data_IF_964572453838
#
_entry.id   IF_964572453838
#
_cell.length_a   1.000
_cell.length_b   1.000
_cell.length_c   1.000
_cell.angle_alpha   90.00
_cell.angle_beta   90.00
_cell.angle_gamma   90.00
#
_symmetry.space_group_name_H-M   'P 1'
#
loop_
_entity.id
_entity.type
_entity.pdbx_description
1 polymer ?
#
# COMPACT_ATOMS: atom_id res chain seq x y z
N UNK A 1 -8.17 3.59 -22.83
CA UNK A 1 -7.39 3.48 -22.54
C UNK A 1 -7.96 2.31 -20.78
N UNK A 2 -8.02 0.83 -21.08
CA UNK A 2 -8.12 0.14 -19.84
C UNK A 2 -7.03 -0.49 -19.52
N UNK A 3 -6.15 0.21 -19.00
CA UNK A 3 -4.93 -0.14 -18.07
C UNK A 3 -5.71 -1.58 -16.91
N UNK A 4 -6.22 -2.28 -17.59
CA UNK A 4 -6.56 -3.24 -16.56
C UNK A 4 -4.86 -3.49 -15.76
N UNK A 5 -4.57 -2.77 -15.02
CA UNK A 5 -3.22 -2.72 -13.90
C UNK A 5 -4.30 -4.16 -13.90
N UNK A 6 -3.58 -5.31 -13.79
CA UNK A 6 -3.52 -6.89 -13.31
C UNK A 6 -3.32 -6.50 -11.92
N UNK A 7 -4.22 -6.42 -11.16
CA UNK A 7 -3.92 -5.85 -10.10
C UNK A 7 -3.30 -7.50 -8.93
N UNK A 8 -2.00 -7.94 -8.71
CA UNK A 8 -1.41 -8.56 -8.31
C UNK A 8 -2.15 -9.05 -6.99
N UNK A 9 -3.37 -8.62 -6.80
CA UNK A 9 -3.86 -8.40 -5.33
C UNK A 9 -5.64 -9.01 -5.81
N UNK A 10 -5.75 -10.07 -5.23
CA UNK A 10 -7.04 -10.29 -5.57
C UNK A 10 -8.16 -8.93 -5.09
N UNK A 11 -9.68 -9.54 -5.67
CA UNK A 11 -10.51 -8.54 -5.17
C UNK A 11 -11.13 -8.04 -3.90
N UNK A 12 -11.03 -9.40 -3.34
CA UNK A 12 -10.85 -9.48 -1.61
C UNK A 12 -9.92 -9.07 -0.90
N UNK A 13 -8.75 -9.56 -1.33
CA UNK A 13 -7.62 -8.37 -1.02
C UNK A 13 -7.91 -6.87 -1.16
N UNK A 14 -8.13 -6.41 -2.08
CA UNK A 14 -8.22 -4.91 -1.98
C UNK A 14 -9.26 -4.61 -1.26
N UNK A 15 -10.15 -5.48 -1.16
CA UNK A 15 -11.65 -4.68 -0.29
C UNK A 15 -10.96 -4.53 0.69
N UNK A 16 -10.29 -6.02 1.38
CA UNK A 16 -9.46 -5.28 2.91
C UNK A 16 -8.90 -4.94 3.41
N UNK A 17 -7.85 -4.18 2.05
CA UNK A 17 -6.39 -3.50 2.59
C UNK A 17 -7.26 -2.34 2.16
N UNK A 18 -7.99 -1.79 1.27
CA UNK A 18 -8.77 -0.38 1.57
C UNK A 18 -9.59 -0.30 2.51
N UNK A 19 -10.39 -1.16 2.91
CA UNK A 19 -11.35 -0.42 4.13
C UNK A 19 -10.33 -0.57 5.56
N UNK A 20 -9.23 -1.52 5.69
CA UNK A 20 -8.33 -0.85 6.82
C UNK A 20 -7.83 0.12 6.49
N UNK A 21 -7.04 0.37 5.86
CA UNK A 21 -6.15 1.79 5.47
C UNK A 21 -7.25 2.92 5.40
N UNK A 22 -7.96 2.77 4.72
CA UNK A 22 -9.31 3.90 4.89
C UNK A 22 -10.01 4.24 6.54
N UNK A 23 -9.27 3.63 7.91
CA UNK A 23 -10.32 3.31 8.73
C UNK A 23 -8.76 4.18 9.68
N UNK A 24 -7.44 3.45 9.08
CA UNK A 24 -6.43 4.27 10.15
C UNK A 24 -5.51 5.33 9.03
N UNK A 25 -5.85 5.65 8.28
CA UNK A 25 -5.31 6.38 7.44
C UNK A 25 -5.86 7.92 6.15
N UNK A 26 -7.69 8.28 6.96
CA UNK A 26 -8.49 8.49 5.72
C UNK A 26 -7.97 9.60 5.32
N UNK A 27 -7.21 10.16 5.10
CA UNK A 27 -6.57 11.18 4.62
C UNK A 27 -5.98 10.91 2.87
N UNK A 28 -5.08 9.77 3.40
CA UNK A 28 -3.76 9.60 2.08
C UNK A 28 -3.62 8.15 2.08
N UNK A 29 -5.09 6.94 2.62
CA UNK A 29 -5.49 6.20 2.21
C UNK A 29 -5.08 5.28 1.02
N UNK A 30 -5.78 6.21 -0.15
CA UNK A 30 -5.47 5.97 -1.30
C UNK A 30 -3.98 5.20 -2.20
N UNK A 31 -3.40 6.28 -1.82
CA UNK A 31 -2.18 6.90 -2.01
C UNK A 31 -1.11 5.66 -1.14
N UNK A 32 -1.09 5.33 0.01
CA UNK A 32 -0.84 4.13 0.68
C UNK A 32 -0.71 2.74 0.16
N UNK A 33 -2.55 2.94 0.10
CA UNK A 33 -2.39 1.60 -0.63
C UNK A 33 -2.10 1.22 -1.86
N UNK A 34 -2.10 1.73 -2.95
CA UNK A 34 -1.51 2.65 -4.39
C UNK A 34 0.43 1.79 -3.99
N UNK A 35 1.04 2.41 -3.57
CA UNK A 35 2.27 1.85 -2.77
C UNK A 35 2.69 0.40 -1.94
N UNK A 36 1.74 0.39 -1.38
CA UNK A 36 1.60 -1.23 -0.69
C UNK A 36 1.79 -2.10 -1.76
N UNK A 37 0.41 -1.94 -2.91
CA UNK A 37 0.25 -2.60 -4.40
C UNK A 37 1.45 -2.77 -5.46
N UNK A 38 2.17 -1.93 -5.13
CA UNK A 38 3.15 -1.71 -5.99
C UNK A 38 4.46 -2.53 -5.54
N UNK A 39 4.68 -2.29 -4.27
CA UNK A 39 6.13 -3.17 -3.70
C UNK A 39 5.47 -4.87 -3.40
N UNK A 40 3.86 -5.06 -3.85
CA UNK A 40 3.58 -6.45 -3.43
C UNK A 40 3.97 -7.01 -5.09
N UNK A 41 3.84 -6.18 -5.58
CA UNK A 41 4.06 -6.34 -7.52
C UNK A 41 5.21 -6.50 -7.64
N UNK A 42 6.38 -6.39 -7.23
CA UNK A 42 7.51 -6.72 -7.15
C UNK A 42 8.42 -7.35 -6.64
N UNK A 43 7.52 -8.12 -5.42
CA UNK A 43 8.39 -9.33 -4.72
C UNK A 43 8.25 -10.59 -5.86
N UNK A 44 8.71 -11.57 -5.08
CA UNK A 44 8.81 -12.55 -5.88
C UNK A 44 7.34 -13.49 -5.50
N UNK A 45 7.27 -14.41 -6.14
CA UNK A 45 6.13 -15.52 -5.93
C UNK A 45 5.84 -15.94 -4.45
N UNK A 46 6.70 -16.64 -3.53
CA UNK A 46 6.62 -17.08 -2.18
C UNK A 46 6.74 -15.85 -1.36
N UNK A 47 7.35 -14.31 -1.43
CA UNK A 47 7.07 -14.04 -0.20
C UNK A 47 5.95 -12.49 -1.32
N UNK A 48 5.46 -13.00 -1.95
CA UNK A 48 4.20 -11.99 -1.85
C UNK A 48 3.10 -13.42 -1.18
N UNK A 49 3.12 -14.64 -1.37
CA UNK A 49 2.47 -15.62 -0.87
C UNK A 49 2.26 -15.61 0.59
N UNK A 50 3.79 -15.28 1.38
CA UNK A 50 3.71 -15.35 2.39
C UNK A 50 3.04 -13.98 3.09
N UNK A 51 3.32 -12.89 2.42
CA UNK A 51 3.12 -11.39 2.67
C UNK A 51 1.14 -11.24 3.05
N UNK A 52 0.47 -11.56 1.53
CA UNK A 52 -0.45 -11.63 1.70
C UNK A 52 -1.37 -12.43 3.01
N UNK A 53 -0.75 -13.51 3.93
CA UNK A 53 -1.06 -13.95 4.71
C UNK A 53 -1.15 -13.44 5.67
N UNK A 54 -0.30 -12.23 6.11
CA UNK A 54 -0.28 -11.56 7.10
C UNK A 54 -1.86 -10.42 7.17
N UNK A 55 -1.63 -9.68 8.51
CA UNK A 55 -2.65 -8.49 8.17
C UNK A 55 -2.38 -7.34 7.77
N UNK A 56 -2.77 -6.45 7.29
CA UNK A 56 -2.98 -5.47 6.44
C UNK A 56 -1.94 -4.61 7.53
N UNK A 57 -2.08 -4.03 8.43
CA UNK A 57 -1.40 -3.54 9.67
C UNK A 57 0.22 -3.82 8.86
N UNK A 58 0.68 -4.84 8.98
CA UNK A 58 1.83 -6.05 8.82
C UNK A 58 2.20 -5.77 7.55
N UNK A 59 1.71 -6.07 6.78
CA UNK A 59 2.08 -5.70 5.19
C UNK A 59 2.10 -3.83 5.20
N UNK A 60 1.88 -3.14 6.12
CA UNK A 60 2.46 -1.99 5.93
C UNK A 60 2.80 -1.54 6.58
N UNK A 61 3.66 -2.09 7.62
CA UNK A 61 4.62 -1.93 8.31
C UNK A 61 5.83 -2.69 7.88
N UNK A 62 5.92 -3.45 7.16
CA UNK A 62 6.53 -4.40 6.52
C UNK A 62 7.54 -3.35 5.02
N UNK A 63 5.87 -2.67 4.49
CA UNK A 63 6.67 -2.22 3.18
C UNK A 63 7.35 -0.63 3.49
N UNK A 64 6.38 -0.31 4.35
CA UNK A 64 7.18 1.05 5.17
C UNK A 64 9.15 0.79 5.57
N UNK A 65 9.02 -0.03 6.14
CA UNK A 65 10.55 -0.15 6.68
C UNK A 65 11.47 -0.85 5.81
N UNK A 66 10.97 -1.38 4.37
CA UNK A 66 11.85 -1.85 3.59
C UNK A 66 11.62 -0.55 2.31
N UNK A 67 10.53 -0.26 2.05
CA UNK A 67 10.63 0.61 1.07
C UNK A 67 10.22 2.73 1.47
N UNK A 68 11.27 3.15 2.52
CA UNK A 68 10.49 4.21 3.25
C UNK A 68 10.54 5.55 2.21
N UNK A 69 11.17 5.65 1.30
CA UNK A 69 10.75 6.72 0.52
C UNK A 69 10.02 6.47 -0.39
N UNK A 70 9.32 5.21 -0.36
CA UNK A 70 8.01 5.50 -0.65
C UNK A 70 6.88 6.09 -0.18
N UNK A 71 7.06 5.86 0.94
CA UNK A 71 6.13 6.60 2.12
C UNK A 71 6.78 8.55 2.26
N UNK A 72 7.86 8.57 2.30
CA UNK A 72 8.67 10.11 2.68
C UNK A 72 7.91 10.84 2.42
N UNK A 73 7.27 10.51 0.80
CA UNK A 73 6.57 12.20 0.42
C UNK A 73 5.35 12.47 1.11
N UNK A 74 4.67 11.53 2.15
CA UNK A 74 3.21 12.12 2.88
C UNK A 74 3.52 12.77 3.93
N UNK A 75 4.74 13.55 4.10
CA UNK A 75 4.72 14.55 5.29
C UNK A 75 3.39 15.46 5.04
N UNK A 76 2.73 15.76 6.00
CA UNK A 76 1.34 16.03 5.91
C UNK A 76 1.97 18.21 5.87
N UNK A 77 1.45 18.23 4.39
CA UNK A 77 2.46 19.46 3.68
C UNK A 77 2.56 20.65 4.45
N UNK A 78 4.49 20.65 4.78
CA UNK A 78 4.71 21.53 4.97
C UNK A 78 4.47 22.90 4.45
N UNK A 79 3.05 23.85 4.72
CA UNK A 79 1.92 24.77 4.22
C UNK A 79 3.39 26.06 4.04
N UNK A 80 4.22 25.77 3.24
CA UNK A 80 4.86 26.46 2.51
C UNK A 80 4.79 27.86 2.43
N UNK A 81 4.53 28.57 3.73
CA UNK A 81 3.99 30.33 3.52
C UNK A 81 5.09 30.70 2.77
N UNK A 82 4.79 30.99 2.09
CA UNK A 82 5.34 32.07 1.06
C UNK A 82 4.23 33.88 1.07
#
# INVERSE_FOLDING_TARGET
MNQESKSVLSNNNLRRMHGWARAIYPDDWQDRCAVVAEYLSQQDEDTFALLIKKNWPDVFAITEKEWPEAFAGWKPTERSSN
#
